data_IF_634346103684
#
_entry.id   IF_634346103684
#
_cell.length_a   1.000
_cell.length_b   1.000
_cell.length_c   1.000
_cell.angle_alpha   90.00
_cell.angle_beta   90.00
_cell.angle_gamma   90.00
#
_symmetry.space_group_name_H-M   'P 1'
#
loop_
_entity.id
_entity.type
_entity.pdbx_description
1 polymer ?
#
# COMPACT_ATOMS: atom_id res chain seq x y z
N UNK A 1 -10.21 17.44 21.90
CA UNK A 1 -10.53 17.52 20.75
C UNK A 1 -10.54 15.77 20.47
N UNK A 2 -10.99 14.86 20.46
CA UNK A 2 -10.21 13.65 19.67
C UNK A 2 -9.93 13.39 18.21
N UNK A 3 -8.58 13.41 18.45
CA UNK A 3 -7.06 13.29 17.57
C UNK A 3 -7.27 12.09 16.88
N UNK A 4 -8.79 11.61 16.84
CA UNK A 4 -8.89 10.38 15.78
C UNK A 4 -9.73 10.31 14.50
N UNK A 5 -9.76 10.90 13.21
CA UNK A 5 -10.43 10.98 11.91
C UNK A 5 -11.76 9.93 12.15
N UNK A 6 -11.92 9.00 12.76
CA UNK A 6 -13.18 7.86 13.20
C UNK A 6 -13.95 8.65 13.94
N UNK A 7 -13.04 9.08 15.32
CA UNK A 7 -14.10 9.32 16.85
C UNK A 7 -13.59 8.29 17.72
N UNK A 8 -12.79 6.94 17.16
CA UNK A 8 -12.74 5.99 18.14
C UNK A 8 -11.65 5.93 18.50
N UNK A 9 -10.66 5.62 19.68
CA UNK A 9 -9.64 5.38 20.28
C UNK A 9 -9.28 4.09 19.56
N UNK A 10 -8.23 4.30 18.89
CA UNK A 10 -7.51 2.94 18.12
C UNK A 10 -6.33 2.59 19.07
N UNK A 11 -6.63 0.81 19.38
CA UNK A 11 -4.93 0.95 20.27
C UNK A 11 -3.76 0.95 18.98
N UNK A 12 -3.29 2.76 18.83
CA UNK A 12 -2.09 2.90 17.97
C UNK A 12 -1.35 3.54 19.61
N UNK A 13 0.20 2.94 18.85
CA UNK A 13 0.85 3.57 19.09
C UNK A 13 1.62 4.85 18.33
N UNK A 14 1.54 6.05 18.93
CA UNK A 14 2.39 6.74 18.63
C UNK A 14 3.69 7.01 19.20
N UNK A 15 4.58 7.04 18.22
CA UNK A 15 5.84 7.27 18.31
C UNK A 15 6.44 8.41 18.14
N UNK A 16 7.96 9.50 18.36
CA UNK A 16 8.51 10.13 18.08
C UNK A 16 8.91 10.06 16.64
N UNK A 17 9.22 11.31 15.74
CA UNK A 17 9.44 11.22 14.94
C UNK A 17 10.93 10.46 14.10
N UNK A 18 12.47 10.58 15.36
CA UNK A 18 13.06 9.91 15.05
C UNK A 18 12.54 8.33 15.31
N UNK A 19 11.82 7.74 16.00
CA UNK A 19 11.59 6.26 16.07
C UNK A 19 10.77 5.97 15.17
N UNK A 20 10.01 6.77 14.56
CA UNK A 20 9.10 6.33 13.40
C UNK A 20 9.84 6.05 11.87
N UNK A 21 10.97 6.60 12.19
CA UNK A 21 11.90 6.68 10.86
C UNK A 21 12.54 5.22 10.59
N UNK A 22 12.74 5.24 11.92
CA UNK A 22 13.49 3.43 12.16
C UNK A 22 12.39 2.11 11.65
N UNK A 23 11.48 2.51 12.81
CA UNK A 23 10.31 1.61 12.62
C UNK A 23 9.81 1.53 10.75
N UNK A 24 9.34 2.67 10.65
CA UNK A 24 9.45 2.44 8.60
C UNK A 24 10.38 1.73 8.14
N UNK A 25 11.88 2.57 8.58
CA UNK A 25 13.13 1.51 7.76
C UNK A 25 12.72 -0.53 8.14
N UNK A 26 12.85 -0.25 8.75
CA UNK A 26 12.67 -1.80 9.23
C UNK A 26 11.23 -2.72 9.04
N UNK A 27 10.27 -1.95 9.35
CA UNK A 27 9.02 -2.56 8.90
C UNK A 27 9.07 -3.38 7.63
N UNK A 28 9.82 -2.47 6.56
CA UNK A 28 10.02 -2.82 5.23
C UNK A 28 9.67 -4.27 4.55
N UNK A 29 9.19 -5.14 3.91
CA UNK A 29 9.32 -6.55 3.60
C UNK A 29 10.37 -6.65 2.49
N UNK A 30 11.65 -6.45 2.82
CA UNK A 30 12.65 -7.25 1.73
C UNK A 30 13.08 -8.96 1.74
N UNK A 31 13.26 -9.09 0.48
CA UNK A 31 13.16 -10.32 0.01
C UNK A 31 14.30 -10.24 -0.83
N UNK A 32 15.18 -10.98 -1.07
CA UNK A 32 16.27 -11.64 -2.19
C UNK A 32 15.27 -12.36 -2.76
N UNK A 33 15.32 -12.71 -3.95
CA UNK A 33 14.73 -13.33 -5.19
C UNK A 33 15.52 -14.25 -6.46
N UNK A 34 15.79 -15.56 -6.90
CA UNK A 34 15.82 -15.42 -7.84
C UNK A 34 15.07 -15.93 -8.96
N UNK A 35 15.67 -16.43 -10.28
CA UNK A 35 15.25 -16.75 -11.48
C UNK A 35 16.24 -17.97 -11.65
N UNK A 36 15.31 -19.29 -11.81
CA UNK A 36 16.06 -20.59 -11.55
C UNK A 36 15.99 -20.67 -13.29
N UNK A 37 17.42 -21.57 -13.38
CA UNK A 37 17.64 -22.12 -14.90
C UNK A 37 16.66 -23.25 -15.06
N UNK A 38 16.21 -23.52 -16.30
CA UNK A 38 14.62 -23.81 -16.46
C UNK A 38 14.95 -25.91 -17.02
N UNK A 39 16.55 -25.88 -16.82
CA UNK A 39 16.80 -27.48 -16.90
C UNK A 39 17.54 -27.86 -15.74
N UNK A 40 18.25 -26.46 -15.26
CA UNK A 40 19.17 -27.04 -13.77
C UNK A 40 18.47 -26.53 -12.71
N UNK A 41 18.25 -26.88 -11.83
CA UNK A 41 18.30 -26.25 -10.53
C UNK A 41 19.08 -25.27 -10.16
N UNK A 42 19.82 -24.13 -10.87
CA UNK A 42 21.00 -23.49 -10.54
C UNK A 42 20.19 -21.76 -10.85
N UNK A 43 20.57 -21.01 -10.28
CA UNK A 43 20.64 -19.60 -10.28
C UNK A 43 21.07 -19.24 -12.08
N UNK A 44 19.80 -18.52 -12.45
CA UNK A 44 20.13 -18.07 -13.87
C UNK A 44 21.49 -17.03 -13.82
N UNK A 45 22.20 -17.03 -14.57
CA UNK A 45 23.37 -15.84 -14.61
C UNK A 45 22.79 -14.42 -14.64
N UNK A 46 23.19 -13.47 -13.52
CA UNK A 46 22.58 -12.47 -13.20
C UNK A 46 21.08 -12.14 -12.53
N UNK A 47 20.23 -13.04 -12.35
CA UNK A 47 19.02 -13.14 -12.12
C UNK A 47 18.72 -13.20 -10.60
N UNK A 48 19.87 -12.31 -9.64
CA UNK A 48 19.64 -12.68 -8.24
C UNK A 48 19.40 -11.19 -8.33
N UNK A 49 18.24 -11.16 -7.35
CA UNK A 49 17.65 -9.41 -7.22
C UNK A 49 17.15 -9.50 -5.66
N UNK A 50 16.95 -8.01 -5.59
CA UNK A 50 15.90 -7.91 -3.78
C UNK A 50 14.69 -7.13 -4.62
N UNK A 51 14.02 -7.30 -3.39
CA UNK A 51 12.23 -6.95 -3.93
C UNK A 51 12.38 -6.64 -2.56
N UNK A 52 11.85 -5.15 -2.43
CA UNK A 52 11.38 -4.11 -1.18
C UNK A 52 10.02 -3.79 -1.70
N UNK A 53 9.02 -3.99 -0.50
CA UNK A 53 7.72 -3.72 -0.32
C UNK A 53 7.13 -3.31 1.25
N UNK A 54 5.92 -2.79 0.60
CA UNK A 54 5.29 -2.40 2.20
C UNK A 54 4.68 -3.46 2.56
N UNK A 55 4.60 -3.62 4.05
CA UNK A 55 3.81 -5.02 4.39
C UNK A 55 1.99 -4.90 4.04
N UNK A 56 1.54 -6.14 4.45
CA UNK A 56 -0.17 -5.89 4.30
C UNK A 56 -0.25 -5.35 5.87
N UNK A 57 -1.50 -4.63 5.79
CA UNK A 57 -1.86 -3.87 6.81
C UNK A 57 -1.57 -2.54 6.85
N UNK A 58 -0.70 -2.35 5.96
CA UNK A 58 -0.23 -0.93 5.41
C UNK A 58 -1.12 0.11 5.57
N UNK A 59 -1.92 1.17 5.90
CA UNK A 59 -2.50 2.44 5.56
C UNK A 59 -2.13 3.64 5.27
N UNK A 60 -2.38 3.71 4.13
CA UNK A 60 -1.83 4.67 3.70
C UNK A 60 -3.17 5.77 3.12
N UNK A 61 -2.69 7.46 3.59
CA UNK A 61 -3.72 8.50 3.40
C UNK A 61 -3.13 9.26 2.18
N UNK A 62 -4.20 9.51 1.40
CA UNK A 62 -3.68 10.43 -0.16
C UNK A 62 -5.23 11.61 0.22
N UNK A 63 -4.39 12.97 0.20
CA UNK A 63 -5.81 13.44 -0.33
C UNK A 63 -5.84 13.95 -1.94
N UNK A 64 -6.92 14.03 -2.15
CA UNK A 64 -7.57 13.88 -3.89
C UNK A 64 -8.39 14.94 -3.45
N UNK A 65 -8.10 16.56 -4.35
CA UNK A 65 -8.11 17.37 -4.82
C UNK A 65 -9.30 17.05 -5.94
N UNK A 66 -10.29 17.60 -6.19
CA UNK A 66 -11.21 17.69 -7.29
C UNK A 66 -12.04 18.83 -7.73
N UNK A 67 -11.55 19.24 -9.18
CA UNK A 67 -12.16 19.99 -9.83
C UNK A 67 -13.82 20.72 -9.97
N UNK A 68 -14.35 21.70 -9.15
CA UNK A 68 -15.70 22.12 -9.18
C UNK A 68 -16.23 21.95 -11.21
N UNK A 69 -16.79 20.91 -11.09
CA UNK A 69 -17.51 20.94 -12.01
C UNK A 69 -19.24 20.62 -12.25
N UNK A 70 -19.57 20.89 -12.88
CA UNK A 70 -21.59 20.70 -13.19
C UNK A 70 -21.60 18.92 -12.49
N UNK A 71 -20.90 18.01 -13.16
CA UNK A 71 -20.92 16.67 -12.73
C UNK A 71 -20.66 16.48 -11.53
N UNK A 72 -21.10 15.44 -10.72
CA UNK A 72 -20.97 14.93 -9.45
C UNK A 72 -20.09 13.98 -9.65
N UNK A 73 -18.54 13.93 -9.11
CA UNK A 73 -17.83 12.71 -9.61
C UNK A 73 -18.11 11.51 -8.59
N UNK A 74 -18.85 10.37 -9.42
CA UNK A 74 -19.06 9.61 -8.53
C UNK A 74 -18.09 8.11 -8.89
N UNK A 75 -16.65 7.78 -7.59
CA UNK A 75 -16.26 7.09 -7.22
C UNK A 75 -16.62 5.64 -7.68
N UNK A 76 -15.70 4.65 -8.27
CA UNK A 76 -16.01 3.05 -8.22
C UNK A 76 -17.34 2.53 -8.80
N UNK A 77 -17.80 3.18 -9.69
CA UNK A 77 -19.49 2.85 -10.20
C UNK A 77 -20.51 3.77 -9.44
N UNK A 78 -20.21 4.33 -8.15
CA UNK A 78 -21.06 4.94 -7.67
C UNK A 78 -20.78 4.55 -6.11
N UNK A 79 -19.54 3.19 -5.95
CA UNK A 79 -19.29 3.39 -4.17
C UNK A 79 -18.16 4.14 -4.02
N UNK A 80 -18.11 3.45 -2.62
CA UNK A 80 -16.83 4.79 -2.04
C UNK A 80 -15.43 4.22 -1.47
N UNK A 81 -16.03 2.90 -2.11
CA UNK A 81 -14.88 1.46 -1.73
C UNK A 81 -15.20 0.63 -2.80
N UNK A 82 -13.04 0.18 -2.88
CA UNK A 82 -13.29 -0.56 -4.25
C UNK A 82 -11.94 -1.49 -3.83
N UNK A 83 -11.81 -2.93 -4.63
CA UNK A 83 -10.49 -3.51 -4.00
C UNK A 83 -9.64 -3.10 -5.20
N UNK A 84 -8.68 -2.47 -5.57
CA UNK A 84 -7.60 -2.37 -6.71
C UNK A 84 -6.22 -2.90 -6.47
N UNK A 85 -5.51 -3.55 -7.46
CA UNK A 85 -4.31 -3.68 -7.71
C UNK A 85 -3.36 -1.93 -8.09
N UNK A 86 -2.72 -1.67 -6.99
CA UNK A 86 -1.18 -0.98 -7.16
C UNK A 86 -0.03 -0.95 -7.15
N UNK A 87 0.34 -0.48 -8.32
CA UNK A 87 1.78 -1.32 -8.32
C UNK A 87 2.21 -2.36 -9.24
N UNK A 88 3.61 -3.03 -9.34
CA UNK A 88 4.26 -4.02 -9.64
C UNK A 88 3.88 -5.28 -9.17
N UNK A 89 4.44 -6.06 -10.00
CA UNK A 89 4.20 -7.42 -8.88
C UNK A 89 3.21 -8.52 -8.45
N UNK A 90 1.89 -7.73 -9.28
CA UNK A 90 0.37 -8.63 -9.32
C UNK A 90 0.27 -10.18 -9.60
N UNK A 91 1.34 -10.76 -10.40
CA UNK A 91 1.01 -12.27 -10.62
C UNK A 91 1.71 -12.92 -10.04
N UNK A 92 2.16 -12.73 -8.99
CA UNK A 92 3.06 -12.90 -7.48
C UNK A 92 1.99 -12.43 -6.19
N UNK A 93 0.84 -11.85 -6.70
CA UNK A 93 -0.21 -11.29 -5.37
C UNK A 93 0.63 -10.28 -4.55
N UNK A 94 1.34 -9.50 -5.00
CA UNK A 94 1.80 -8.26 -4.85
C UNK A 94 0.53 -6.66 -4.87
N UNK A 95 0.63 -6.00 -4.16
CA UNK A 95 -0.16 -4.69 -4.44
C UNK A 95 -1.85 -4.93 -4.22
N UNK A 96 -2.34 -6.19 -3.79
CA UNK A 96 -3.70 -5.98 -3.51
C UNK A 96 -4.40 -5.25 -2.41
N UNK A 97 -4.86 -4.11 -2.66
CA UNK A 97 -5.39 -3.01 -1.90
C UNK A 97 -7.04 -2.40 -1.67
N UNK A 98 -7.28 -2.87 -0.34
CA UNK A 98 -9.07 -1.72 -0.46
C UNK A 98 -9.00 -0.46 -0.37
N UNK A 99 -9.58 0.46 -0.61
CA UNK A 99 -9.56 1.75 -1.26
C UNK A 99 -10.41 1.77 -0.73
N UNK A 100 -10.75 2.67 0.09
CA UNK A 100 -11.79 3.82 0.73
C UNK A 100 -11.87 5.26 0.64
N UNK A 101 -12.87 5.94 0.07
CA UNK A 101 -12.69 7.66 -0.39
C UNK A 101 -13.55 7.84 0.83
N UNK A 102 -13.26 8.76 1.17
CA UNK A 102 -14.04 10.12 2.19
C UNK A 102 -14.00 10.85 1.78
N UNK A 103 -15.25 11.60 2.23
CA UNK A 103 -15.53 13.36 1.89
C UNK A 103 -16.13 13.61 0.58
N UNK A 104 -16.43 11.97 -0.68
CA UNK A 104 -17.02 12.39 -1.55
C UNK A 104 -18.72 11.89 -1.02
N UNK A 105 -19.40 12.79 -1.55
CA UNK A 105 -20.98 13.29 -0.62
C UNK A 105 -21.37 14.05 0.10
#
# INVERSE_FOLDING_TARGET
>A
KPWFPLGQELPAVVVGDDEISLIHDMALYRQSRVALDKQEKKVTKGAFFNTEALPEETILVFAIAIRPTKEIWQPFDGNDQAEVYLGGLESIGFGHCNITLKGVN
#
